data_IF_694363101545
#
_entry.id   IF_694363101545
#
_cell.length_a   1.000
_cell.length_b   1.000
_cell.length_c   1.000
_cell.angle_alpha   90.00
_cell.angle_beta   90.00
_cell.angle_gamma   90.00
#
_symmetry.space_group_name_H-M   'P 1'
#
loop_
_entity.id
_entity.type
_entity.pdbx_description
1 polymer ?
#
# COMPACT_ATOMS: atom_id res chain seq x y z
N UNK A 1 25.69 13.58 17.90
CA UNK A 1 25.62 12.42 16.82
C UNK A 1 25.68 11.25 17.14
N UNK A 2 27.36 10.57 17.99
CA UNK A 2 27.85 9.33 17.95
C UNK A 2 27.13 9.25 19.40
N UNK A 3 26.53 9.71 20.22
CA UNK A 3 25.92 8.93 21.63
C UNK A 3 24.53 8.54 21.11
N UNK A 4 24.28 9.13 19.90
CA UNK A 4 22.59 9.08 19.50
C UNK A 4 22.57 8.17 18.82
N UNK A 5 23.29 8.01 18.26
CA UNK A 5 23.82 6.59 17.04
C UNK A 5 24.19 5.28 18.27
N UNK A 6 25.02 5.35 19.49
CA UNK A 6 25.11 4.06 20.21
C UNK A 6 24.04 3.73 21.32
N UNK A 7 23.09 4.53 21.65
CA UNK A 7 22.21 4.22 22.27
C UNK A 7 21.48 3.57 21.46
N UNK A 8 20.92 3.85 19.86
CA UNK A 8 19.87 3.16 19.02
C UNK A 8 20.40 2.15 18.75
N UNK A 9 21.61 1.81 19.01
CA UNK A 9 22.65 0.95 18.22
C UNK A 9 22.22 -0.16 19.73
N UNK A 10 22.50 0.40 21.23
CA UNK A 10 21.97 -0.47 22.37
C UNK A 10 20.34 -0.68 22.05
N UNK A 11 19.88 0.14 22.12
CA UNK A 11 18.63 -0.63 22.23
C UNK A 11 18.10 -1.51 20.86
N UNK A 12 18.37 -1.52 19.72
CA UNK A 12 18.44 -2.81 18.99
C UNK A 12 19.08 -4.00 19.81
N UNK A 13 19.97 -4.06 20.10
CA UNK A 13 20.93 -5.27 20.76
C UNK A 13 19.88 -5.93 21.65
N UNK A 14 19.42 -4.88 22.98
CA UNK A 14 18.63 -5.37 24.00
C UNK A 14 17.11 -6.15 22.88
N UNK A 15 16.95 -5.49 21.92
CA UNK A 15 15.53 -6.11 21.92
C UNK A 15 15.46 -7.36 20.90
N UNK A 16 16.73 -7.54 20.48
CA UNK A 16 16.78 -8.97 19.36
C UNK A 16 16.22 -9.84 20.34
N UNK A 17 15.99 -10.64 21.03
CA UNK A 17 15.86 -11.65 21.76
C UNK A 17 14.71 -12.33 21.67
N UNK A 18 13.15 -11.70 21.01
CA UNK A 18 12.02 -11.72 21.19
C UNK A 18 11.08 -11.63 20.09
N UNK A 19 12.01 -11.75 18.61
CA UNK A 19 11.34 -11.76 17.51
C UNK A 19 11.88 -13.06 16.75
N UNK A 20 12.69 -13.91 17.10
CA UNK A 20 13.00 -15.04 16.32
C UNK A 20 11.61 -16.13 15.93
N UNK A 21 11.47 -15.91 14.91
CA UNK A 21 10.70 -17.48 14.99
C UNK A 21 11.20 -18.60 14.04
N UNK A 22 10.74 -19.94 14.49
CA UNK A 22 11.74 -21.02 13.76
C UNK A 22 10.95 -21.19 12.61
N UNK A 23 11.89 -21.81 12.01
CA UNK A 23 11.69 -22.70 10.62
C UNK A 23 10.17 -23.33 11.21
N UNK A 24 9.14 -23.09 10.24
CA UNK A 24 7.61 -24.16 9.97
C UNK A 24 6.71 -22.90 10.73
N UNK A 25 7.13 -22.00 11.51
CA UNK A 25 5.97 -21.27 11.76
C UNK A 25 4.95 -20.70 11.36
N UNK A 26 4.14 -20.46 11.56
CA UNK A 26 2.47 -20.06 11.18
C UNK A 26 2.60 -18.26 11.71
N UNK A 27 2.32 -17.45 11.48
CA UNK A 27 1.52 -16.24 11.84
C UNK A 27 0.24 -15.61 11.56
N UNK A 28 -0.66 -14.94 11.67
CA UNK A 28 -1.34 -14.25 10.73
C UNK A 28 -1.56 -13.03 11.59
N UNK A 29 -1.22 -11.89 10.84
CA UNK A 29 -1.21 -10.63 11.06
C UNK A 29 -2.57 -9.79 10.68
N UNK A 30 -3.81 -9.74 11.52
CA UNK A 30 -4.48 -7.78 11.22
C UNK A 30 -3.20 -7.02 11.00
N UNK A 31 -4.04 -5.85 9.93
CA UNK A 31 -2.71 -4.78 9.72
C UNK A 31 -4.29 -3.99 9.69
N UNK A 32 -3.68 -2.75 10.17
CA UNK A 32 -4.50 -1.38 9.91
C UNK A 32 -3.28 -0.33 10.06
N UNK A 33 -3.66 0.80 8.87
CA UNK A 33 -2.70 1.71 8.73
C UNK A 33 -2.84 2.77 7.46
N UNK A 34 -2.28 3.30 7.02
CA UNK A 34 -2.36 4.53 5.80
C UNK A 34 -1.60 3.97 4.71
N UNK A 35 -2.35 4.23 3.46
CA UNK A 35 -1.81 4.30 2.03
C UNK A 35 -1.78 5.91 1.56
N UNK A 36 -0.42 6.37 0.53
CA UNK A 36 -0.19 7.64 0.21
C UNK A 36 -0.02 7.48 -0.87
N UNK A 37 -1.44 7.38 -1.84
CA UNK A 37 -1.26 7.42 -3.35
C UNK A 37 -1.29 8.25 -4.60
N UNK A 38 -0.67 8.23 -5.40
CA UNK A 38 -1.06 8.89 -6.24
C UNK A 38 -1.14 8.06 -7.99
N UNK A 39 -1.31 8.70 -8.81
CA UNK A 39 -1.03 7.62 -10.32
C UNK A 39 0.05 9.03 -11.04
N UNK A 40 0.59 8.14 -12.41
CA UNK A 40 1.37 9.19 -12.72
C UNK A 40 0.53 10.26 -13.29
N UNK A 41 1.10 11.51 -14.01
CA UNK A 41 0.34 12.76 -13.91
C UNK A 41 -0.33 13.64 -13.18
N UNK A 42 -1.14 13.06 -12.00
CA UNK A 42 -1.67 13.40 -11.02
C UNK A 42 -1.17 14.42 -10.05
N UNK A 43 -2.22 15.29 -9.74
CA UNK A 43 -0.92 16.78 -9.38
C UNK A 43 -0.72 16.79 -7.78
N UNK A 44 -1.85 15.93 -6.97
CA UNK A 44 -1.36 15.42 -5.34
C UNK A 44 -1.59 14.61 -4.97
N UNK A 45 -0.64 13.77 -4.38
CA UNK A 45 -0.65 12.31 -3.57
C UNK A 45 -2.25 12.66 -2.29
N UNK A 46 -2.51 11.58 -2.78
CA UNK A 46 -3.87 11.50 -1.40
C UNK A 46 -3.73 10.45 -0.44
N UNK A 47 -3.90 10.88 0.66
CA UNK A 47 -3.56 9.52 2.13
C UNK A 47 -5.09 9.12 2.47
N UNK A 48 -4.79 7.78 2.37
CA UNK A 48 -6.46 6.76 3.03
C UNK A 48 -5.86 5.98 3.94
N UNK A 49 -7.02 5.09 4.21
CA UNK A 49 -6.89 3.73 5.20
C UNK A 49 -6.48 2.81 4.53
N UNK A 50 -5.73 1.83 4.86
CA UNK A 50 -5.24 0.48 4.46
C UNK A 50 -5.61 -0.40 5.89
N UNK A 51 -6.09 -1.28 5.26
CA UNK A 51 -6.17 -2.56 6.28
C UNK A 51 -7.07 -3.73 5.59
N UNK A 52 -6.52 -4.91 6.51
CA UNK A 52 -6.45 -6.24 6.24
C UNK A 52 -6.11 -7.14 6.78
N UNK A 53 -5.55 -8.50 6.36
CA UNK A 53 -4.81 -9.47 7.19
C UNK A 53 -3.63 -10.23 6.17
N UNK A 54 -3.20 -10.37 6.41
CA UNK A 54 -1.26 -10.96 6.19
C UNK A 54 -1.04 -12.17 6.77
N UNK A 55 -0.80 -13.43 6.18
CA UNK A 55 0.25 -14.93 6.37
C UNK A 55 1.02 -14.26 6.29
N UNK A 56 2.03 -15.18 7.35
CA UNK A 56 3.62 -15.41 6.85
C UNK A 56 3.84 -16.68 7.73
N UNK A 57 4.65 -17.42 6.51
CA UNK A 57 5.03 -18.41 6.73
C UNK A 57 6.56 -18.44 6.88
N UNK A 58 7.45 -18.94 8.25
CA UNK A 58 8.69 -19.65 8.06
C UNK A 58 9.19 -20.28 7.59
N UNK A 59 10.01 -20.14 6.25
CA UNK A 59 10.59 -21.03 5.97
C UNK A 59 12.41 -21.35 6.45
N UNK A 60 13.12 -20.28 7.00
CA UNK A 60 14.17 -20.43 7.88
C UNK A 60 13.66 -19.45 8.60
N UNK A 61 14.89 -19.20 9.77
CA UNK A 61 14.98 -18.23 10.54
C UNK A 61 14.84 -16.40 9.83
N UNK A 62 15.54 -17.01 9.04
CA UNK A 62 15.72 -15.73 7.90
C UNK A 62 14.79 -15.42 6.95
N UNK A 63 14.16 -16.53 6.70
CA UNK A 63 13.79 -16.67 5.49
C UNK A 63 11.56 -16.43 5.90
N UNK A 64 11.10 -16.10 5.35
CA UNK A 64 9.63 -16.07 5.38
C UNK A 64 8.78 -15.93 3.83
N UNK A 65 7.90 -16.10 3.68
CA UNK A 65 6.89 -16.02 2.76
C UNK A 65 5.83 -15.74 3.15
N UNK A 66 5.05 -14.26 2.88
CA UNK A 66 3.71 -13.97 3.45
C UNK A 66 2.96 -13.68 2.39
N UNK A 67 1.42 -13.54 2.37
CA UNK A 67 0.55 -13.78 1.74
C UNK A 67 -0.85 -12.76 2.58
N UNK A 68 -1.53 -12.24 1.52
CA UNK A 68 -2.64 -11.39 2.86
C UNK A 68 -3.43 -10.95 1.58
N UNK A 69 -4.61 -10.61 2.29
CA UNK A 69 -5.31 -9.22 1.69
C UNK A 69 -5.40 -8.17 2.62
N UNK A 70 -5.66 -7.05 1.67
CA UNK A 70 -5.41 -5.75 2.09
C UNK A 70 -6.73 -4.76 1.45
N UNK A 71 -7.41 -4.17 1.65
CA UNK A 71 -8.28 -3.51 1.18
C UNK A 71 -7.45 -1.71 1.46
N UNK A 72 -7.47 -1.17 0.06
CA UNK A 72 -6.84 0.17 -0.01
C UNK A 72 -7.85 1.07 -0.77
N UNK A 73 -7.52 2.04 -0.16
CA UNK A 73 -8.26 2.97 -0.86
C UNK A 73 -7.45 4.28 -1.58
N UNK A 74 -7.08 3.91 -2.88
CA UNK A 74 -5.99 4.83 -3.77
C UNK A 74 -6.48 5.94 -4.61
N UNK A 75 -5.82 6.40 -5.82
CA UNK A 75 -6.15 7.62 -6.34
C UNK A 75 -5.01 8.62 -6.54
N UNK A 76 -5.89 10.21 -6.85
CA UNK A 76 -5.39 11.30 -6.71
C UNK A 76 -6.58 12.67 -6.71
N UNK A 77 -5.52 13.37 -6.19
CA UNK A 77 -6.45 15.06 -6.24
C UNK A 77 -6.17 15.32 -7.31
N UNK A 78 -7.32 16.65 -7.70
CA UNK A 78 -7.01 17.35 -8.62
C UNK A 78 -7.19 18.75 -8.21
N UNK A 79 -6.42 19.51 -8.72
CA UNK A 79 -6.92 21.07 -8.19
C UNK A 79 -7.54 21.78 -9.36
N UNK A 80 -8.78 22.34 -9.21
CA UNK A 80 -9.71 23.21 -10.13
C UNK A 80 -9.17 24.22 -10.24
N UNK A 81 -8.11 24.80 -11.49
CA UNK A 81 -8.19 26.22 -11.69
C UNK A 81 -9.49 26.93 -12.31
N UNK A 82 -9.88 27.83 -12.06
CA UNK A 82 -10.93 28.70 -12.96
C UNK A 82 -10.51 30.13 -13.30
N UNK A 83 -9.59 30.70 -12.79
CA UNK A 83 -8.93 31.60 -13.32
C UNK A 83 -7.15 31.66 -13.22
N UNK A 84 -6.58 31.75 -14.57
CA UNK A 84 -4.95 32.42 -14.66
C UNK A 84 -4.18 32.66 -13.47
N UNK A 85 -4.77 32.07 -12.61
CA UNK A 85 -3.34 31.97 -11.08
C UNK A 85 -4.16 31.69 -10.23
N UNK A 86 -5.39 31.30 -9.70
CA UNK A 86 -6.24 30.94 -8.43
C UNK A 86 -7.38 29.60 -8.55
N UNK A 87 -6.52 28.67 -7.59
CA UNK A 87 -7.83 27.66 -7.61
C UNK A 87 -8.52 28.13 -6.50
N UNK A 88 -9.99 28.12 -7.01
CA UNK A 88 -11.25 28.52 -7.37
C UNK A 88 -12.44 26.91 -6.98
N UNK A 89 -12.20 26.83 -6.18
CA UNK A 89 -13.19 25.70 -5.24
C UNK A 89 -12.79 24.60 -4.79
N UNK A 90 -13.25 23.85 -4.64
CA UNK A 90 -13.10 22.39 -4.03
C UNK A 90 -12.07 20.99 -4.68
N UNK A 91 -11.30 20.94 -4.92
CA UNK A 91 -10.44 19.94 -5.73
C UNK A 91 -11.13 18.79 -6.19
N UNK A 92 -11.25 18.06 -7.21
CA UNK A 92 -11.77 16.66 -7.50
C UNK A 92 -10.61 15.58 -6.82
N UNK A 93 -11.36 14.66 -6.23
CA UNK A 93 -10.79 13.39 -5.96
C UNK A 93 -11.46 12.46 -6.52
N UNK A 94 -10.28 11.91 -6.97
CA UNK A 94 -10.18 10.49 -7.20
C UNK A 94 -10.37 9.29 -6.19
N UNK A 95 -11.20 8.79 -6.26
CA UNK A 95 -11.24 7.46 -5.26
C UNK A 95 -11.52 5.72 -6.26
N UNK A 96 -10.18 5.20 -5.82
CA UNK A 96 -10.13 4.21 -6.53
C UNK A 96 -10.18 3.03 -5.45
N UNK A 97 -11.20 2.02 -5.22
CA UNK A 97 -11.26 0.97 -3.96
C UNK A 97 -10.27 -0.12 -4.48
N UNK A 98 -9.63 -0.37 -3.96
CA UNK A 98 -8.73 -2.48 -4.32
C UNK A 98 -8.89 -2.60 -2.93
N UNK A 99 -9.14 -4.20 -3.63
CA UNK A 99 -8.64 -5.69 -2.93
C UNK A 99 -7.70 -5.46 -3.08
N UNK A 100 -6.37 -5.98 -2.72
CA UNK A 100 -5.08 -6.53 -3.22
C UNK A 100 -4.54 -7.74 -2.57
N UNK A 101 -3.67 -8.35 -3.05
CA UNK A 101 -3.25 -9.96 -2.63
C UNK A 101 -2.07 -9.71 -2.59
N UNK A 102 -1.21 -8.81 -1.77
CA UNK A 102 0.11 -9.13 -1.43
C UNK A 102 0.38 -10.67 -1.27
N UNK A 103 1.78 -10.61 -2.02
CA UNK A 103 2.23 -11.79 -1.96
C UNK A 103 4.27 -11.28 -1.88
N UNK A 104 4.38 -11.80 -0.82
CA UNK A 104 5.78 -11.27 -0.21
C UNK A 104 6.96 -12.19 -0.06
N UNK A 105 8.35 -12.36 -0.73
CA UNK A 105 9.35 -12.76 0.34
C UNK A 105 10.09 -12.22 1.18
N UNK A 106 9.77 -12.64 2.36
CA UNK A 106 10.96 -11.44 3.80
C UNK A 106 12.09 -12.39 3.69
N UNK A 107 12.76 -11.33 3.82
CA UNK A 107 14.21 -11.36 4.38
C UNK A 107 14.88 -10.83 5.31
N UNK A 108 14.98 -11.62 6.87
CA UNK A 108 14.91 -11.03 8.01
C UNK A 108 16.60 -10.59 7.97
N UNK A 109 17.11 -9.47 7.61
CA UNK A 109 18.20 -8.91 8.15
C UNK A 109 19.46 -8.75 9.41
N UNK A 110 18.10 -8.24 10.68
CA UNK A 110 18.49 -8.17 12.20
C UNK A 110 16.95 -8.79 12.55
N UNK A 111 17.23 -9.43 14.09
CA UNK A 111 15.84 -10.01 14.60
C UNK A 111 14.64 -8.89 15.03
N UNK A 112 13.90 -9.71 13.87
CA UNK A 112 12.33 -8.29 13.99
C UNK A 112 12.68 -7.37 12.65
N UNK A 113 13.79 -7.32 11.98
CA UNK A 113 13.79 -6.60 10.93
C UNK A 113 13.87 -7.16 9.76
N UNK A 114 13.37 -6.97 8.29
CA UNK A 114 13.07 -7.30 7.40
C UNK A 114 12.78 -6.57 6.06
N UNK A 115 13.54 -7.18 5.50
CA UNK A 115 13.34 -6.17 3.95
C UNK A 115 12.05 -7.11 3.19
N UNK A 116 11.24 -7.13 2.23
CA UNK A 116 10.28 -7.22 1.66
C UNK A 116 10.48 -7.08 0.38
N UNK A 117 10.12 -7.88 -0.39
CA UNK A 117 9.70 -7.77 -1.79
C UNK A 117 8.73 -8.53 -2.48
N UNK A 118 8.15 -8.67 -3.42
CA UNK A 118 7.16 -9.75 -4.59
C UNK A 118 6.23 -8.61 -5.47
N UNK A 119 5.37 -9.63 -5.27
CA UNK A 119 4.43 -9.31 -6.42
C UNK A 119 2.79 -8.99 -5.59
N UNK A 120 2.21 -8.07 -6.15
CA UNK A 120 0.68 -7.52 -5.42
C UNK A 120 -0.39 -7.46 -6.76
N UNK A 121 -1.24 -8.59 -7.18
CA UNK A 121 -2.43 -8.36 -7.88
C UNK A 121 -3.56 -7.50 -7.17
N UNK A 122 -3.75 -6.22 -7.74
CA UNK A 122 -5.29 -6.07 -7.44
C UNK A 122 -6.48 -6.00 -7.84
N UNK A 123 -7.75 -5.35 -7.30
CA UNK A 123 -8.70 -5.98 -8.23
C UNK A 123 -9.81 -4.59 -7.64
N UNK A 124 -10.34 -3.55 -8.42
CA UNK A 124 -10.78 -2.54 -7.88
C UNK A 124 -12.48 -2.75 -8.58
N UNK A 125 -12.59 -2.73 -6.76
CA UNK A 125 -14.32 -3.05 -6.32
C UNK A 125 -14.92 -1.95 -6.77
N UNK A 126 -14.28 -0.32 -6.93
CA UNK A 126 -15.32 0.88 -6.48
C UNK A 126 -14.48 1.79 -7.19
N UNK A 127 -15.01 2.88 -8.11
CA UNK A 127 -13.98 4.26 -8.33
C UNK A 127 -15.10 5.15 -8.23
N UNK A 128 -14.81 6.18 -7.73
CA UNK A 128 -15.70 7.44 -7.18
C UNK A 128 -15.08 8.65 -7.18
N UNK A 129 -15.51 9.75 -8.27
CA UNK A 129 -15.02 11.05 -8.51
C UNK A 129 -15.99 11.80 -7.31
N UNK A 130 -15.04 12.65 -6.35
CA UNK A 130 -16.00 13.51 -5.75
C UNK A 130 -15.42 15.60 -5.76
N UNK A 131 -16.28 15.96 -6.20
CA UNK A 131 -16.43 16.96 -6.29
C UNK A 131 -17.25 17.93 -5.17
N UNK A 132 -16.82 18.92 -4.57
CA UNK A 132 -17.20 19.03 -3.15
C UNK A 132 -18.22 18.35 -2.09
N UNK A 133 -19.84 18.49 -2.17
CA UNK A 133 -20.69 17.43 -1.60
C UNK A 133 -20.82 16.49 -2.92
N UNK A 134 -20.83 16.10 -4.00
CA UNK A 134 -21.20 15.70 -5.35
C UNK A 134 -20.32 14.40 -5.09
N UNK A 135 -21.12 13.42 -5.15
CA UNK A 135 -20.37 11.51 -5.36
C UNK A 135 -20.67 11.17 -6.61
N UNK A 136 -20.24 11.41 -7.56
CA UNK A 136 -20.04 10.71 -8.98
C UNK A 136 -19.82 8.86 -9.09
N UNK A 137 -20.55 8.35 -9.72
CA UNK A 137 -19.77 7.29 -10.10
C UNK A 137 -18.70 7.36 -11.18
N UNK A 138 -17.34 6.96 -11.25
CA UNK A 138 -16.39 7.21 -12.11
C UNK A 138 -16.73 6.61 -13.74
N UNK A 139 -17.08 5.15 -13.53
CA UNK A 139 -17.03 4.37 -14.55
C UNK A 139 -18.64 4.99 -15.46
N UNK A 140 -19.74 5.74 -14.68
CA UNK A 140 -20.85 6.03 -15.62
C UNK A 140 -20.19 7.20 -15.55
N UNK A 141 -19.81 8.63 -15.38
CA UNK A 141 -19.53 9.45 -16.07
C UNK A 141 -17.80 9.66 -17.05
N UNK A 142 -17.45 8.15 -17.49
CA UNK A 142 -16.37 8.27 -18.45
C UNK A 142 -17.25 7.57 -19.56
N UNK A 143 -18.33 7.12 -19.11
CA UNK A 143 -19.07 6.45 -20.17
C UNK A 143 -19.88 7.47 -20.88
N UNK A 144 -20.37 8.42 -20.23
CA UNK A 144 -21.22 9.43 -20.49
C UNK A 144 -20.28 10.75 -21.23
N UNK A 145 -18.92 10.87 -20.75
CA UNK A 145 -18.71 11.66 -21.73
C UNK A 145 -17.33 11.26 -22.60
N UNK A 146 -17.01 10.08 -22.85
CA UNK A 146 -15.86 9.35 -23.51
C UNK A 146 -16.40 8.40 -24.82
N UNK A 147 -18.12 8.09 -24.45
CA UNK A 147 -18.45 6.87 -24.90
C UNK A 147 -17.78 5.36 -24.12
N UNK A 148 -18.58 4.20 -24.21
CA UNK A 148 -18.69 2.96 -23.85
C UNK A 148 -17.47 2.21 -24.06
N UNK A 149 -16.17 3.03 -25.21
CA UNK A 149 -14.91 2.19 -25.71
C UNK A 149 -13.67 2.68 -24.80
N UNK A 150 -13.79 3.63 -23.66
CA UNK A 150 -12.69 4.29 -22.72
C UNK A 150 -13.17 3.32 -21.71
N UNK A 151 -12.35 2.41 -21.53
CA UNK A 151 -12.45 1.41 -19.98
C UNK A 151 -11.79 1.69 -19.01
N UNK A 152 -11.57 1.83 -17.83
CA UNK A 152 -10.32 1.42 -16.75
C UNK A 152 -9.76 0.18 -16.86
N UNK A 153 -9.14 0.05 -16.02
CA UNK A 153 -8.99 -1.37 -15.74
C UNK A 153 -9.08 -1.95 -14.88
N UNK A 154 -9.88 -2.97 -14.11
CA UNK A 154 -10.45 -3.30 -12.83
C UNK A 154 -9.04 -4.09 -12.34
N UNK A 155 -8.11 -4.75 -13.07
CA UNK A 155 -6.74 -5.66 -12.71
C UNK A 155 -5.79 -4.24 -12.46
N UNK A 156 -5.01 -4.72 -11.48
CA UNK A 156 -3.70 -3.97 -11.35
C UNK A 156 -2.57 -5.05 -10.85
N UNK A 157 -1.44 -5.01 -11.50
CA UNK A 157 -0.03 -5.58 -10.78
C UNK A 157 0.63 -4.61 -10.68
N UNK A 158 1.19 -4.64 -8.98
CA UNK A 158 2.02 -4.04 -8.60
C UNK A 158 3.33 -4.81 -8.03
N UNK A 159 4.67 -4.03 -8.04
CA UNK A 159 5.53 -5.10 -7.49
C UNK A 159 5.60 -4.24 -6.05
N UNK A 160 5.28 -4.63 -4.37
CA UNK A 160 5.85 -4.26 -3.65
C UNK A 160 7.23 -4.45 -3.12
N UNK A 161 8.08 -3.19 -2.60
CA UNK A 161 9.07 -3.29 -1.88
C UNK A 161 8.97 -2.50 -0.53
N UNK A 162 9.84 -3.28 0.43
CA UNK A 162 9.52 -2.34 1.63
C UNK A 162 10.20 -3.13 2.86
N UNK A 163 10.22 -2.20 3.88
CA UNK A 163 10.87 -3.09 5.59
C UNK A 163 9.83 -2.98 6.12
N UNK A 164 9.81 -4.29 7.06
CA UNK A 164 9.05 -4.65 8.22
C UNK A 164 9.74 -4.39 9.64
N UNK A 165 9.21 -4.12 10.46
CA UNK A 165 10.17 -4.19 11.78
C UNK A 165 8.82 -4.72 13.25
N UNK A 166 9.48 -6.00 13.43
CA UNK A 166 8.71 -6.57 14.45
C UNK A 166 8.98 -6.75 15.92
N UNK A 167 8.18 -5.69 17.00
CA UNK A 167 8.39 -5.52 18.69
C UNK A 167 7.74 -6.52 19.18
N UNK A 168 8.05 -7.64 19.93
CA UNK A 168 6.71 -8.45 21.07
C UNK A 168 5.74 -8.35 20.17
N UNK A 169 5.34 -9.06 19.04
CA UNK A 169 4.89 -9.52 18.62
C UNK A 169 3.32 -7.96 18.02
N UNK A 170 4.15 -6.74 17.82
CA UNK A 170 3.45 -5.66 16.83
C UNK A 170 4.68 -5.40 16.01
N UNK A 171 4.33 -5.17 14.55
CA UNK A 171 4.60 -5.09 13.71
C UNK A 171 4.50 -3.88 12.92
N UNK A 172 5.31 -2.96 12.65
CA UNK A 172 5.29 -1.83 11.56
C UNK A 172 5.92 -2.26 10.65
N UNK A 173 5.05 -2.01 9.25
CA UNK A 173 5.75 -1.80 7.98
C UNK A 173 5.31 -1.23 6.96
N UNK A 174 6.44 -0.93 6.06
CA UNK A 174 6.36 0.27 4.92
C UNK A 174 6.85 0.22 3.75
N UNK A 175 5.68 -0.24 2.67
CA UNK A 175 5.89 -0.75 1.49
C UNK A 175 5.45 0.65 0.50
N UNK A 176 6.22 0.45 -0.66
CA UNK A 176 6.21 1.06 -1.82
C UNK A 176 5.95 0.08 -3.01
N UNK A 177 4.49 0.03 -3.41
CA UNK A 177 4.03 -0.46 -4.24
C UNK A 177 4.52 0.67 -5.92
N UNK A 178 5.00 -0.33 -6.81
CA UNK A 178 5.40 0.05 -7.98
C UNK A 178 4.43 -0.40 -8.91
N UNK A 179 3.50 0.47 -9.36
CA UNK A 179 2.88 -0.04 -10.58
C UNK A 179 3.18 -0.43 -11.64
N UNK A 180 2.98 -2.06 -12.35
CA UNK A 180 3.38 -2.13 -13.83
C UNK A 180 2.34 -2.38 -14.35
N UNK A 181 0.85 -2.18 -13.95
CA UNK A 181 -0.02 -2.30 -15.61
C UNK A 181 -0.82 -0.60 -15.29
N UNK A 182 -1.24 -0.99 -16.59
CA UNK A 182 -1.58 0.70 -17.08
C UNK A 182 -3.37 0.54 -16.23
N UNK A 183 -3.60 2.03 -16.15
CA UNK A 183 -4.92 2.33 -15.28
C UNK A 183 -6.11 2.35 -16.47
N UNK A 184 -5.85 2.38 -17.91
CA UNK A 184 -6.58 2.57 -19.06
C UNK A 184 -6.37 1.87 -19.76
N UNK A 185 -7.13 1.70 -20.73
CA UNK A 185 -6.95 0.28 -21.79
C UNK A 185 -6.10 1.53 -23.02
N UNK A 186 -6.92 2.33 -23.38
CA UNK A 186 -6.42 2.99 -24.72
C UNK A 186 -6.44 4.23 -23.89
N UNK A 187 -5.04 4.80 -23.82
CA UNK A 187 -4.68 6.55 -23.77
C UNK A 187 -3.06 6.73 -23.19
N UNK A 188 -3.10 7.34 -22.34
CA UNK A 188 -1.51 7.65 -21.52
C UNK A 188 -1.36 6.45 -20.63
N UNK A 189 0.18 6.52 -20.22
CA UNK A 189 0.49 5.89 -19.44
C UNK A 189 0.86 6.08 -17.59
N UNK A 190 -0.34 5.66 -17.91
CA UNK A 190 -1.16 6.33 -16.26
C UNK A 190 -0.83 4.62 -15.09
N UNK A 191 -0.11 5.16 -13.97
CA UNK A 191 0.34 4.16 -13.35
C UNK A 191 0.21 4.19 -11.84
N UNK A 192 -0.20 3.59 -11.17
CA UNK A 192 -0.95 3.74 -9.63
C UNK A 192 0.82 3.51 -8.64
N UNK A 193 0.96 4.46 -7.74
CA UNK A 193 2.23 4.84 -7.21
C UNK A 193 1.89 4.86 -5.69
N UNK A 194 1.97 3.62 -4.58
CA UNK A 194 1.29 3.77 -3.57
C UNK A 194 2.44 3.43 -2.37
N UNK A 195 2.66 4.13 -1.61
CA UNK A 195 3.45 3.99 -0.10
C UNK A 195 2.20 3.27 0.91
N UNK A 196 2.31 2.59 1.56
CA UNK A 196 1.49 1.95 2.51
C UNK A 196 2.15 2.10 3.76
N UNK A 197 1.52 2.04 4.70
CA UNK A 197 2.27 2.12 6.08
C UNK A 197 1.25 1.43 6.62
N UNK A 198 1.48 0.12 7.66
CA UNK A 198 0.66 -0.16 8.53
C UNK A 198 1.53 -0.37 9.62
N UNK A 199 0.43 -0.91 10.64
CA UNK A 199 0.51 -1.78 12.16
C UNK A 199 0.21 -2.70 12.05
N UNK A 200 0.75 -3.88 12.94
CA UNK A 200 -0.26 -5.43 12.36
C UNK A 200 0.09 -5.79 14.09
N UNK A 201 -0.30 -7.17 14.61
CA UNK A 201 -0.05 -7.60 15.69
C UNK A 201 -0.15 -9.55 14.86
N UNK A 202 1.09 -9.87 14.92
CA UNK A 202 1.56 -11.83 15.28
C UNK A 202 0.68 -12.10 15.92
N UNK A 203 -0.27 -12.78 15.45
CA UNK A 203 -0.90 -13.74 16.15
C UNK A 203 -0.39 -15.60 15.69
N UNK A 204 0.31 -16.06 16.20
CA UNK A 204 0.09 -17.69 15.94
C UNK A 204 1.20 -18.52 16.88
N UNK A 205 1.10 -19.48 16.54
CA UNK A 205 1.52 -20.58 17.63
C UNK A 205 3.37 -20.62 17.22
N UNK A 206 4.02 -20.85 18.34
CA UNK A 206 5.67 -21.20 18.44
C UNK A 206 5.16 -22.75 18.38
#
# INVERSE_FOLDING_TARGET
>A
MKKLFLLMAMMVTTIAAQAQHDEGDITIQPRVGLSYSNITDGDKWKLNIAYGVEFEYYLAEQFSLAGGVLFTNQGCKYDVYSDINKVTGEGIKLNLYYGTLPITANYYILPGLALKAGIQPAFRVKANVVQGSEKLDFDKMVAAFYGNDVKMNKFDLSIPVGLSYEFKGVTLDARYNIGLTKLTSDGDNLYNKVFVVTLGYKLGSH
#
